data_IF_152515102424
#
_entry.id   IF_152515102424
#
_cell.length_a   1.000
_cell.length_b   1.000
_cell.length_c   1.000
_cell.angle_alpha   90.00
_cell.angle_beta   90.00
_cell.angle_gamma   90.00
#
_symmetry.space_group_name_H-M   'P 1'
#
loop_
_entity.id
_entity.type
_entity.pdbx_description
1 polymer ?
#
# COMPACT_ATOMS: atom_id res chain seq x y z
N UNK A 1 -14.24 9.22 -7.15
CA UNK A 1 -12.91 8.89 -6.16
C UNK A 1 -13.33 7.27 -6.09
N UNK A 2 -12.11 6.13 -5.35
CA UNK A 2 -12.50 4.57 -5.26
C UNK A 2 -11.26 4.70 -3.54
N UNK A 3 -12.43 4.53 -2.71
CA UNK A 3 -11.58 3.58 -1.95
C UNK A 3 -10.50 2.45 -2.27
N UNK A 4 -8.90 2.10 -1.96
CA UNK A 4 -8.37 1.12 -2.45
C UNK A 4 -8.80 -0.81 -2.11
N UNK A 5 -9.69 -0.11 -0.60
CA UNK A 5 -10.29 -1.48 -0.02
C UNK A 5 -11.33 -1.72 -1.19
N UNK A 6 -12.41 -0.57 -1.71
CA UNK A 6 -13.08 -1.02 -2.97
C UNK A 6 -12.86 -1.17 -3.86
N UNK A 7 -11.56 -1.23 -4.28
CA UNK A 7 -10.33 -1.25 -5.42
C UNK A 7 -10.38 -2.85 -5.30
N UNK A 8 -10.08 -3.35 -3.98
CA UNK A 8 -9.65 -4.32 -3.67
C UNK A 8 -11.02 -5.38 -3.76
N UNK A 9 -11.89 -5.03 -3.21
CA UNK A 9 -13.31 -6.06 -3.39
C UNK A 9 -13.73 -5.99 -5.28
N UNK A 10 -13.43 -5.13 -6.22
CA UNK A 10 -13.27 -5.14 -7.48
C UNK A 10 -12.88 -6.41 -8.33
N UNK A 11 -11.18 -6.41 -7.74
CA UNK A 11 -10.85 -7.18 -8.04
C UNK A 11 -10.94 -8.60 -7.78
N UNK A 12 -11.07 -9.20 -6.13
CA UNK A 12 -11.66 -10.43 -6.08
C UNK A 12 -13.11 -10.47 -6.58
N UNK A 13 -13.53 -9.94 -7.21
CA UNK A 13 -15.17 -9.98 -7.56
C UNK A 13 -14.35 -10.37 -9.13
N UNK A 14 -13.90 -10.50 -9.51
CA UNK A 14 -12.68 -10.62 -10.64
C UNK A 14 -11.95 -12.22 -10.77
N UNK A 15 -11.49 -12.26 -9.62
CA UNK A 15 -10.59 -13.07 -9.88
C UNK A 15 -11.00 -13.98 -9.07
N UNK A 16 -12.38 -14.00 -7.84
CA UNK A 16 -12.48 -15.12 -7.18
C UNK A 16 -14.11 -16.11 -8.60
N UNK A 17 -14.06 -15.52 -9.39
CA UNK A 17 -14.76 -15.76 -10.43
C UNK A 17 -14.27 -16.98 -11.35
N UNK A 18 -12.78 -16.94 -11.64
CA UNK A 18 -11.80 -17.87 -12.95
C UNK A 18 -10.76 -18.36 -11.51
N UNK A 19 -11.18 -18.26 -10.62
CA UNK A 19 -9.55 -19.13 -9.15
C UNK A 19 -10.94 -19.75 -7.90
N UNK A 20 -11.05 -21.04 -8.42
CA UNK A 20 -11.61 -21.12 -7.22
C UNK A 20 -10.59 -21.93 -6.03
N UNK A 21 -9.70 -21.77 -6.46
CA UNK A 21 -8.70 -21.95 -5.09
C UNK A 21 -8.37 -20.90 -4.41
N UNK A 22 -8.60 -19.67 -4.92
CA UNK A 22 -8.70 -18.35 -3.89
C UNK A 22 -9.46 -18.35 -2.65
N UNK A 23 -9.17 -18.80 -1.32
CA UNK A 23 -9.88 -19.17 -0.35
C UNK A 23 -9.99 -17.77 0.74
N UNK A 24 -10.69 -17.03 1.25
CA UNK A 24 -10.18 -15.89 1.96
C UNK A 24 -11.48 -15.90 2.85
N UNK A 25 -11.01 -14.66 3.63
CA UNK A 25 -11.64 -14.64 4.94
C UNK A 25 -11.39 -13.01 5.51
N UNK A 26 -12.14 -12.71 6.64
CA UNK A 26 -11.47 -11.70 7.81
C UNK A 26 -11.18 -12.36 8.70
N UNK A 27 -11.03 -11.10 9.77
CA UNK A 27 -10.81 -11.51 11.21
C UNK A 27 -11.75 -10.53 11.87
N UNK A 28 -12.88 -10.77 11.86
CA UNK A 28 -14.45 -10.30 12.24
C UNK A 28 -14.57 -8.91 11.76
N UNK A 29 -13.63 -8.53 10.42
CA UNK A 29 -14.22 -7.45 9.85
C UNK A 29 -14.54 -7.27 8.16
N UNK A 30 -14.97 -8.47 7.69
CA UNK A 30 -15.38 -8.51 6.68
C UNK A 30 -15.55 -7.72 5.41
N UNK A 31 -17.36 -6.91 6.13
CA UNK A 31 -17.76 -5.27 5.63
C UNK A 31 -16.86 -4.56 5.87
N UNK A 32 -15.90 -4.03 6.75
CA UNK A 32 -15.01 -2.83 6.57
C UNK A 32 -13.67 -3.27 5.39
N UNK A 33 -12.74 -4.53 5.19
CA UNK A 33 -12.44 -4.98 4.76
C UNK A 33 -12.36 -4.83 2.95
N UNK A 34 -13.65 -5.18 2.94
CA UNK A 34 -14.45 -5.48 1.54
C UNK A 34 -13.92 -6.69 1.14
N UNK A 35 -13.55 -8.12 2.00
CA UNK A 35 -12.77 -9.36 1.57
C UNK A 35 -14.15 -10.18 0.93
N UNK A 36 -15.19 -9.98 0.85
CA UNK A 36 -16.27 -10.75 0.53
C UNK A 36 -16.75 -10.31 -1.21
N UNK A 37 -15.95 -11.65 -1.92
CA UNK A 37 -16.22 -11.13 -3.56
C UNK A 37 -18.10 -11.50 -3.28
N UNK A 38 -18.77 -11.16 -4.67
CA UNK A 38 -20.18 -11.65 -5.22
C UNK A 38 -19.82 -13.34 -5.29
N UNK A 39 -19.34 -13.63 -5.57
CA UNK A 39 -18.58 -15.14 -6.25
C UNK A 39 -18.30 -15.98 -5.10
N UNK A 40 -17.95 -15.56 -3.81
CA UNK A 40 -17.98 -16.31 -2.46
C UNK A 40 -19.22 -16.61 -1.84
N UNK A 41 -19.28 -17.61 -0.91
CA UNK A 41 -20.44 -18.55 0.12
C UNK A 41 -19.41 -18.75 0.96
N UNK A 42 -20.05 -18.47 2.40
CA UNK A 42 -19.64 -18.73 3.34
C UNK A 42 -19.43 -20.31 3.85
N UNK A 43 -18.02 -20.52 3.92
CA UNK A 43 -17.50 -21.85 4.32
C UNK A 43 -18.11 -22.15 6.22
N UNK A 44 -18.63 -23.08 5.88
CA UNK A 44 -19.91 -23.69 6.99
C UNK A 44 -19.46 -24.92 7.01
N UNK A 45 -19.72 -26.27 8.40
CA UNK A 45 -20.28 -27.39 8.57
C UNK A 45 -21.54 -27.62 7.51
N UNK A 46 -22.41 -26.71 7.17
CA UNK A 46 -23.22 -26.75 6.66
C UNK A 46 -23.47 -26.88 4.52
N UNK A 47 -22.27 -26.12 4.22
CA UNK A 47 -21.54 -25.56 2.89
C UNK A 47 -20.01 -25.67 3.08
N UNK A 48 -18.94 -27.00 3.13
CA UNK A 48 -17.82 -27.00 3.15
C UNK A 48 -17.36 -26.82 1.91
N UNK A 49 -18.07 -26.27 0.65
CA UNK A 49 -17.09 -26.15 -0.27
C UNK A 49 -17.34 -24.10 -0.49
N UNK A 50 -17.80 -23.55 0.66
CA UNK A 50 -18.29 -22.29 0.51
C UNK A 50 -16.21 -22.04 0.78
N UNK A 51 -16.27 -20.64 -0.10
CA UNK A 51 -14.50 -19.68 0.22
C UNK A 51 -14.51 -18.83 0.73
N UNK A 52 -15.00 -18.54 1.23
CA UNK A 52 -14.65 -17.49 2.73
C UNK A 52 -15.18 -17.95 3.76
N UNK A 53 -14.42 -17.40 4.85
CA UNK A 53 -14.26 -17.84 6.10
C UNK A 53 -14.30 -16.48 7.32
N UNK A 54 -15.04 -16.82 7.90
CA UNK A 54 -15.35 -15.66 9.31
C UNK A 54 -14.39 -16.00 10.29
N UNK A 55 -13.42 -16.00 10.13
CA UNK A 55 -12.17 -15.77 11.50
C UNK A 55 -12.78 -15.96 12.95
N UNK A 56 -13.74 -14.52 13.00
CA UNK A 56 -13.73 -13.92 14.22
C UNK A 56 -12.91 -13.09 14.35
N UNK A 57 -12.43 -12.35 15.91
CA UNK A 57 -11.72 -11.46 16.40
C UNK A 57 -10.07 -12.56 16.81
N UNK A 58 -9.49 -12.95 16.05
CA UNK A 58 -8.77 -14.12 15.45
C UNK A 58 -7.75 -13.64 14.94
N UNK A 59 -6.71 -12.93 14.82
CA UNK A 59 -6.23 -12.34 13.50
C UNK A 59 -4.67 -12.94 13.42
N UNK A 60 -3.59 -13.45 14.43
CA UNK A 60 -3.25 -14.78 14.72
C UNK A 60 -3.48 -15.75 14.28
N UNK A 61 -4.68 -16.26 14.63
CA UNK A 61 -5.20 -17.32 14.19
C UNK A 61 -5.78 -17.51 12.54
N UNK A 62 -6.41 -16.33 12.72
CA UNK A 62 -6.22 -16.36 10.88
C UNK A 62 -5.18 -16.56 9.98
N UNK A 63 -3.85 -16.24 10.69
CA UNK A 63 -3.03 -16.04 9.76
C UNK A 63 -2.25 -17.53 9.78
N UNK A 64 -1.97 -18.32 11.03
CA UNK A 64 -1.89 -18.89 11.25
C UNK A 64 -2.54 -20.35 10.24
N UNK A 65 -3.73 -20.18 10.16
CA UNK A 65 -4.90 -20.92 9.31
C UNK A 65 -4.09 -20.94 8.37
N UNK A 66 -4.35 -19.61 7.61
CA UNK A 66 -3.84 -19.86 6.45
C UNK A 66 -2.21 -19.92 6.27
N UNK A 67 -1.16 -19.99 6.78
CA UNK A 67 0.27 -20.53 6.68
C UNK A 67 -0.02 -22.41 6.58
N UNK A 68 -1.04 -22.84 7.09
CA UNK A 68 -2.02 -24.40 7.07
C UNK A 68 -2.19 -25.17 5.97
N UNK A 69 -3.17 -23.91 5.69
CA UNK A 69 -3.49 -23.85 4.19
C UNK A 69 -2.84 -23.92 2.97
N UNK A 70 -1.68 -22.90 3.03
CA UNK A 70 -0.68 -23.03 1.87
C UNK A 70 0.28 -23.97 2.50
N UNK A 71 0.72 -25.12 3.04
CA UNK A 71 1.69 -25.49 3.54
C UNK A 71 0.58 -26.79 2.51
N UNK A 72 -0.49 -27.16 3.34
CA UNK A 72 -1.44 -28.21 2.64
C UNK A 72 -1.02 -28.24 1.32
N UNK A 73 -0.84 -26.94 0.25
CA UNK A 73 -0.89 -26.96 -1.38
C UNK A 73 -2.29 -27.09 -1.83
N UNK A 74 -2.86 -26.41 -3.03
CA UNK A 74 -3.76 -26.93 -3.83
C UNK A 74 -4.40 -25.30 -3.45
N UNK A 75 -4.13 -24.54 -2.38
CA UNK A 75 -5.07 -23.45 -2.11
C UNK A 75 -4.40 -22.18 -1.90
N UNK A 76 -4.92 -20.83 -2.19
CA UNK A 76 -4.65 -19.76 -2.32
C UNK A 76 -5.12 -18.72 -1.32
N UNK A 77 -4.65 -18.80 0.11
CA UNK A 77 -5.27 -18.09 0.86
C UNK A 77 -5.04 -16.38 1.30
N UNK A 78 -6.65 -15.95 1.27
CA UNK A 78 -6.45 -14.51 1.65
C UNK A 78 -7.38 -14.37 2.71
N UNK A 79 -6.77 -13.07 3.63
CA UNK A 79 -6.89 -12.99 4.95
C UNK A 79 -7.00 -11.62 5.63
N UNK A 80 -8.10 -11.09 5.91
CA UNK A 80 -8.10 -9.28 5.86
C UNK A 80 -8.11 -8.94 7.14
N UNK A 81 -8.07 -7.54 7.65
CA UNK A 81 -8.17 -7.02 9.66
C UNK A 81 -8.01 -5.49 8.63
N UNK A 82 -7.67 -4.98 9.93
CA UNK A 82 -7.28 -3.82 9.90
C UNK A 82 -5.60 -3.59 9.67
N UNK A 83 -4.85 -2.59 9.16
CA UNK A 83 -3.15 -2.45 9.19
C UNK A 83 -2.26 -3.29 10.85
N UNK A 84 -3.15 -1.82 11.79
CA UNK A 84 -3.06 -1.76 12.86
C UNK A 84 -3.15 -3.18 14.01
N UNK A 85 -4.17 -3.56 13.51
CA UNK A 85 -4.58 -5.11 14.03
C UNK A 85 -3.16 -6.33 13.64
N UNK A 86 -2.46 -6.00 12.58
CA UNK A 86 -1.25 -6.85 12.40
C UNK A 86 -0.54 -7.19 13.16
N UNK A 87 -0.56 -6.20 14.44
CA UNK A 87 0.27 -6.09 15.92
C UNK A 87 0.24 -7.77 16.25
N UNK A 88 -1.53 -8.11 16.57
CA UNK A 88 -2.01 -9.47 17.01
C UNK A 88 -1.04 -10.59 16.13
N UNK A 89 -1.18 -10.01 14.63
CA UNK A 89 -0.50 -11.51 13.47
C UNK A 89 0.83 -11.06 13.51
N UNK A 90 1.82 -10.34 13.85
CA UNK A 90 2.89 -9.94 13.84
C UNK A 90 4.12 -11.36 13.56
N UNK A 91 3.57 -12.17 14.39
CA UNK A 91 4.42 -13.40 14.71
C UNK A 91 4.44 -14.61 13.60
N UNK A 92 3.13 -14.76 13.21
CA UNK A 92 2.30 -15.57 11.96
C UNK A 92 2.68 -15.25 10.47
N UNK A 93 2.51 -13.88 10.64
CA UNK A 93 2.59 -13.15 9.24
C UNK A 93 4.33 -13.21 8.76
N UNK A 94 5.65 -13.25 10.40
CA UNK A 94 6.82 -13.21 10.27
C UNK A 94 7.22 -14.93 9.45
N UNK A 95 6.46 -15.82 10.22
CA UNK A 95 6.63 -17.32 10.10
C UNK A 95 6.40 -17.46 8.36
N UNK A 96 4.93 -16.89 7.99
CA UNK A 96 4.64 -17.09 6.48
C UNK A 96 6.32 -16.94 5.60
N UNK A 97 6.79 -15.58 5.44
CA UNK A 97 7.88 -15.09 5.11
C UNK A 97 8.74 -15.19 5.51
N UNK A 98 9.15 -16.40 6.47
CA UNK A 98 10.34 -17.44 6.40
C UNK A 98 10.34 -18.45 6.07
N UNK A 99 8.91 -19.44 5.49
CA UNK A 99 8.86 -20.22 4.91
C UNK A 99 8.24 -20.49 3.34
N UNK A 100 8.30 -19.03 2.95
CA UNK A 100 7.80 -18.53 1.70
C UNK A 100 6.38 -18.44 1.53
N UNK A 101 5.82 -18.91 2.11
CA UNK A 101 4.03 -19.44 2.08
C UNK A 101 3.52 -18.47 1.35
N UNK A 102 2.76 -18.35 -0.22
CA UNK A 102 2.09 -17.09 -1.00
C UNK A 102 0.74 -16.87 -0.23
N UNK A 103 1.27 -16.24 1.02
CA UNK A 103 -0.48 -15.51 1.30
C UNK A 103 -0.85 -14.49 1.53
N UNK A 104 -1.73 -14.07 0.88
CA UNK A 104 -2.74 -12.75 0.38
C UNK A 104 -3.20 -11.98 2.07
N UNK A 105 -2.16 -10.79 2.80
CA UNK A 105 -2.66 -10.16 3.63
C UNK A 105 -3.47 -9.12 3.18
N UNK A 106 -4.88 -9.03 3.35
CA UNK A 106 -5.89 -7.84 3.07
C UNK A 106 -5.58 -6.96 4.17
N UNK A 107 -4.98 -5.46 4.35
CA UNK A 107 -4.95 -5.01 5.23
C UNK A 107 -4.73 -3.28 5.04
N UNK A 108 -6.18 -3.07 5.35
CA UNK A 108 -7.13 -1.90 5.02
C UNK A 108 -6.95 -0.75 6.32
N UNK A 109 -7.54 0.55 5.96
CA UNK A 109 -7.32 1.56 7.32
C UNK A 109 -6.49 1.86 7.33
N UNK A 110 -4.94 1.81 5.94
CA UNK A 110 -3.24 2.09 5.73
C UNK A 110 -3.12 3.23 6.54
N UNK A 111 -3.75 4.14 7.27
CA UNK A 111 -2.92 5.49 7.77
C UNK A 111 -4.23 6.27 8.50
N UNK A 112 -3.34 7.28 8.94
CA UNK A 112 -4.11 8.89 9.76
C UNK A 112 -5.49 8.98 8.95
N UNK A 113 -5.59 8.61 7.53
CA UNK A 113 -6.96 8.72 6.56
C UNK A 113 -8.15 7.93 6.64
N UNK A 114 -7.70 6.90 8.10
CA UNK A 114 -9.00 6.37 8.33
C UNK A 114 -9.70 7.33 9.35
N UNK A 115 -9.27 8.29 9.72
CA UNK A 115 -9.92 9.45 10.29
C UNK A 115 -10.78 9.23 11.95
N UNK A 116 -11.99 9.30 12.31
CA UNK A 116 -12.49 9.45 13.84
C UNK A 116 -11.92 8.33 14.52
N UNK A 117 -11.85 7.41 13.98
CA UNK A 117 -11.51 5.80 15.11
C UNK A 117 -10.16 6.07 15.77
N UNK A 118 -9.57 7.09 15.57
CA UNK A 118 -8.49 7.70 16.40
C UNK A 118 -7.15 6.83 16.25
N UNK A 119 -6.07 7.44 17.29
CA UNK A 119 -4.84 6.55 17.73
C UNK A 119 -4.34 5.09 17.47
N UNK A 120 -5.82 5.01 18.37
CA UNK A 120 -5.31 2.71 18.33
C UNK A 120 -6.16 2.21 17.07
N UNK A 121 -6.55 3.04 16.32
CA UNK A 121 -6.30 2.39 14.58
C UNK A 121 -5.74 2.89 13.38
N UNK A 122 -5.34 3.84 13.54
CA UNK A 122 -3.85 4.43 12.76
C UNK A 122 -2.68 4.01 12.92
N UNK A 123 -2.06 3.21 12.25
CA UNK A 123 -0.94 2.51 12.00
C UNK A 123 -0.17 3.71 11.64
N UNK A 124 1.18 3.98 12.45
CA UNK A 124 2.54 4.55 12.02
C UNK A 124 3.57 3.84 11.80
N UNK A 125 4.01 2.87 12.41
CA UNK A 125 5.32 2.04 12.48
C UNK A 125 5.17 0.97 11.92
N UNK A 126 4.16 0.52 11.50
CA UNK A 126 3.57 -0.84 10.49
C UNK A 126 4.23 -0.84 9.54
N UNK A 127 4.62 0.03 8.85
CA UNK A 127 4.76 -0.13 7.29
C UNK A 127 6.48 -0.03 7.21
N UNK A 128 7.20 0.40 8.29
CA UNK A 128 8.34 0.56 7.99
C UNK A 128 8.67 -1.53 9.10
N UNK A 129 8.07 -2.02 9.88
CA UNK A 129 7.55 -3.26 10.21
C UNK A 129 7.41 -4.35 9.06
N UNK A 130 6.58 -4.30 7.97
CA UNK A 130 6.60 -4.78 7.25
C UNK A 130 7.73 -4.72 6.16
N UNK A 131 8.07 -3.80 5.61
CA UNK A 131 9.30 -3.38 4.72
C UNK A 131 10.79 -4.23 5.75
N UNK A 132 10.12 -3.85 7.14
CA UNK A 132 11.79 -4.26 7.83
C UNK A 132 11.74 -6.44 7.55
N UNK A 133 10.55 -6.58 7.13
CA UNK A 133 10.68 -8.43 7.07
C UNK A 133 10.97 -8.68 5.78
N UNK A 134 11.94 -9.86 5.72
CA UNK A 134 12.47 -9.83 4.87
C UNK A 134 11.45 -10.71 3.95
N UNK A 135 11.86 -11.74 2.58
CA UNK A 135 10.96 -11.94 2.15
C UNK A 135 9.18 -11.60 1.97
N UNK A 136 9.04 -10.68 2.26
CA UNK A 136 7.65 -10.08 2.43
C UNK A 136 7.32 -8.82 1.15
N UNK A 137 6.56 -8.59 0.25
CA UNK A 137 5.89 -7.82 -0.47
C UNK A 137 4.74 -6.65 0.13
N UNK A 138 5.10 -5.64 0.56
CA UNK A 138 3.99 -4.42 0.83
C UNK A 138 3.59 -3.62 -0.60
N UNK A 139 2.54 -3.69 -1.04
CA UNK A 139 2.16 -3.02 -1.44
C UNK A 139 0.97 -2.16 -0.86
N UNK A 140 1.32 -1.07 -1.37
CA UNK A 140 0.25 0.17 -0.82
C UNK A 140 -0.07 1.18 -2.12
N UNK A 141 -1.11 0.33 -2.70
CA UNK A 141 -1.16 1.41 -4.18
C UNK A 141 -2.39 2.45 -4.25
N UNK A 142 -2.25 3.46 -4.54
CA UNK A 142 -2.63 4.40 -4.84
C UNK A 142 -4.28 4.34 -5.60
N UNK A 143 -4.49 3.68 -6.24
CA UNK A 143 -5.83 3.75 -7.01
C UNK A 143 -6.10 2.10 -7.68
N UNK A 144 -7.39 2.21 -8.38
CA UNK A 144 -7.77 1.08 -8.64
C UNK A 144 -6.77 0.15 -10.15
N UNK A 145 -6.35 0.92 -10.37
CA UNK A 145 -4.96 0.22 -11.65
C UNK A 145 -3.80 -0.27 -10.82
N UNK A 146 -3.59 0.32 -9.82
CA UNK A 146 -2.21 -0.32 -9.04
C UNK A 146 -2.57 -1.61 -8.27
N UNK A 147 -3.63 -1.35 -7.39
CA UNK A 147 -4.57 -1.94 -6.97
C UNK A 147 -4.68 -3.06 -7.56
N UNK A 148 -4.90 -3.37 -8.68
CA UNK A 148 -5.51 -4.56 -9.44
C UNK A 148 -4.20 -5.29 -10.47
N UNK A 149 -2.99 -4.20 -10.35
CA UNK A 149 -1.84 -4.94 -10.61
C UNK A 149 -1.13 -5.86 -8.98
N UNK A 150 -1.22 -5.01 -7.66
CA UNK A 150 -0.72 -5.61 -7.08
C UNK A 150 -1.52 -6.77 -6.29
N UNK A 151 -2.73 -7.08 -6.57
CA UNK A 151 -3.40 -8.19 -6.43
C UNK A 151 -2.98 -9.63 -7.52
N UNK A 152 -3.13 -9.02 -9.10
CA UNK A 152 -2.27 -10.07 -9.77
C UNK A 152 -0.99 -10.43 -9.31
N UNK A 153 0.33 -9.65 -9.02
CA UNK A 153 1.56 -10.00 -8.66
C UNK A 153 1.46 -10.50 -7.30
N UNK A 154 0.49 -10.15 -6.51
CA UNK A 154 0.18 -11.51 -5.26
C UNK A 154 -0.34 -12.72 -5.33
N UNK A 155 -1.28 -12.58 -6.64
CA UNK A 155 -1.65 -14.48 -6.79
C UNK A 155 -0.43 -15.04 -7.59
N UNK A 156 0.60 -14.30 -8.30
CA UNK A 156 1.30 -14.55 -8.83
C UNK A 156 2.90 -15.40 -7.88
N UNK A 157 3.05 -14.35 -6.63
CA UNK A 157 4.05 -14.40 -5.81
C UNK A 157 3.90 -15.93 -5.44
N UNK A 158 5.59 -16.68 -4.93
CA UNK A 158 5.67 -17.49 -4.16
C UNK A 158 6.10 -16.87 -2.57
N UNK A 159 6.35 -15.90 -2.62
CA UNK A 159 6.04 -15.06 -1.55
C UNK A 159 4.92 -14.39 -1.19
N UNK A 160 4.25 -14.32 0.25
CA UNK A 160 3.30 -13.67 1.00
C UNK A 160 3.21 -11.74 0.43
N UNK A 161 2.24 -11.56 0.34
CA UNK A 161 2.53 -9.89 0.21
C UNK A 161 1.40 -9.21 0.86
N UNK A 162 1.14 -8.27 1.12
CA UNK A 162 0.42 -7.42 2.29
C UNK A 162 0.03 -6.74 1.13
N UNK A 163 -1.21 -6.58 1.11
CA UNK A 163 -2.43 -5.14 0.09
C UNK A 163 -3.17 -4.07 1.04
N UNK A 164 -2.14 -3.21 1.03
CA UNK A 164 -2.52 -1.98 2.66
C UNK A 164 -3.15 -1.34 1.39
N UNK A 165 -4.43 -0.90 2.25
CA UNK A 165 -5.41 0.04 1.45
C UNK A 165 -6.16 0.96 2.43
N UNK A 166 -6.25 1.86 1.60
CA UNK A 166 -7.17 3.31 1.92
C UNK A 166 -8.49 2.73 2.24
N UNK A 167 -8.90 3.53 3.55
CA UNK A 167 -10.26 3.53 4.08
C UNK A 167 -11.38 4.84 3.01
N UNK A 168 -10.72 5.78 2.80
CA UNK A 168 -11.23 6.99 2.08
C UNK A 168 -10.59 6.80 0.45
N UNK A 169 -11.58 7.27 -0.04
CA UNK A 169 -11.78 7.41 -1.27
C UNK A 169 -10.56 8.00 -2.01
N UNK A 170 -10.23 7.46 -2.96
CA UNK A 170 -8.63 8.64 -3.79
C UNK A 170 -9.02 8.70 -5.34
N UNK A 171 -8.76 9.83 -5.79
CA UNK A 171 -9.07 9.95 -6.97
C UNK A 171 -8.15 8.88 -8.02
N UNK A 172 -8.58 8.69 -9.35
CA UNK A 172 -8.16 7.78 -10.52
C UNK A 172 -6.58 8.51 -10.94
N UNK A 173 -5.65 8.08 -10.80
CA UNK A 173 -4.63 8.64 -11.73
C UNK A 173 -4.67 7.92 -13.35
N UNK A 174 -4.72 9.01 -14.50
CA UNK A 174 -4.84 9.02 -15.50
C UNK A 174 -3.37 9.12 -16.01
N UNK A 175 -3.22 7.20 -16.84
CA UNK A 175 -1.86 6.77 -17.43
C UNK A 175 -1.88 5.89 -18.58
N UNK A 176 -1.49 6.25 -19.38
CA UNK A 176 -1.00 4.87 -20.39
C UNK A 176 -0.88 3.74 -20.30
N UNK A 177 -1.09 2.98 -21.49
CA UNK A 177 -0.77 1.16 -21.16
C UNK A 177 0.80 0.78 -20.83
N UNK A 178 1.41 1.65 -20.82
CA UNK A 178 3.24 1.24 -20.81
C UNK A 178 3.11 1.73 -19.68
N UNK A 179 2.70 2.62 -18.86
CA UNK A 179 2.68 2.57 -17.21
C UNK A 179 2.26 1.98 -16.57
N UNK A 180 1.06 1.54 -16.77
CA UNK A 180 0.72 0.55 -15.97
C UNK A 180 1.39 -0.61 -16.06
N UNK A 181 2.28 -0.77 -17.23
CA UNK A 181 2.91 -2.41 -17.25
C UNK A 181 4.70 -2.25 -15.88
N UNK A 182 4.61 -0.95 -16.31
CA UNK A 182 5.73 -0.55 -14.95
C UNK A 182 5.59 -0.63 -13.51
N UNK A 183 4.02 -0.61 -13.55
CA UNK A 183 3.57 -1.18 -11.75
C UNK A 183 3.97 -2.05 -10.64
N UNK A 184 4.32 -3.28 -12.14
CA UNK A 184 4.97 -4.62 -11.33
C UNK A 184 6.04 -4.51 -10.76
N UNK A 185 6.96 -3.68 -11.22
CA UNK A 185 8.37 -3.30 -11.16
C UNK A 185 8.49 -2.73 -9.17
N UNK A 186 7.11 -2.52 -8.57
CA UNK A 186 7.19 -1.69 -7.53
C UNK A 186 6.93 -0.58 -7.42
N UNK A 187 7.54 0.59 -8.59
CA UNK A 187 7.70 2.14 -8.54
C UNK A 187 8.06 2.61 -10.10
N UNK A 188 7.44 3.79 -10.30
CA UNK A 188 7.08 3.97 -12.06
C UNK A 188 6.91 5.64 -11.75
N UNK A 189 7.27 6.28 -12.56
CA UNK A 189 7.03 7.92 -13.17
C UNK A 189 5.92 7.81 -13.55
N UNK A 190 5.27 8.56 -12.78
CA UNK A 190 3.74 8.91 -12.92
C UNK A 190 3.67 9.96 -13.95
N UNK A 191 5.04 11.22 -13.63
CA UNK A 191 5.07 12.33 -14.61
C UNK A 191 6.64 12.32 -14.82
N UNK A 192 7.03 12.38 -15.58
CA UNK A 192 8.87 12.75 -16.33
C UNK A 192 8.44 14.51 -16.75
N UNK A 193 9.47 15.15 -16.34
CA UNK A 193 9.92 16.33 -16.88
C UNK A 193 11.58 16.08 -17.68
N UNK A 194 12.11 16.52 -18.74
CA UNK A 194 13.06 16.57 -18.79
C UNK A 194 13.96 17.79 -18.21
N UNK A 195 13.76 18.67 -17.86
CA UNK A 195 14.13 19.78 -17.22
C UNK A 195 13.78 19.67 -15.61
N UNK A 196 13.48 18.62 -14.76
CA UNK A 196 13.17 18.30 -13.69
C UNK A 196 14.38 18.60 -12.56
N UNK A 197 13.88 19.17 -11.42
CA UNK A 197 15.09 20.08 -10.62
C UNK A 197 14.62 19.34 -9.53
N UNK A 198 13.86 18.04 -9.55
CA UNK A 198 13.27 17.42 -7.75
C UNK A 198 12.57 16.32 -8.15
N UNK A 199 12.78 14.75 -7.34
CA UNK A 199 11.82 13.90 -7.29
C UNK A 199 10.99 14.21 -6.16
N UNK A 200 9.07 13.86 -6.51
CA UNK A 200 8.68 13.88 -5.91
C UNK A 200 8.24 12.50 -5.59
N UNK A 201 8.38 11.70 -4.53
CA UNK A 201 8.05 10.34 -4.00
C UNK A 201 6.89 9.84 -3.36
N UNK A 202 6.25 9.16 -3.95
CA UNK A 202 5.41 8.78 -2.87
C UNK A 202 4.41 7.70 -3.12
N UNK A 203 3.38 6.86 -2.19
CA UNK A 203 3.25 5.51 -2.18
C UNK A 203 1.15 5.65 -1.73
N UNK A 204 0.16 5.37 -2.33
CA UNK A 204 -1.07 4.98 -1.43
C UNK A 204 -1.90 6.46 -1.80
N UNK A 205 -2.24 6.81 -0.43
CA UNK A 205 -3.10 8.22 -0.51
C UNK A 205 -2.78 9.25 -0.57
N UNK A 206 -1.37 9.53 -0.84
CA UNK A 206 -0.38 10.68 -0.69
C UNK A 206 0.24 10.58 -2.20
N UNK A 207 -0.27 9.94 -2.85
CA UNK A 207 0.34 10.25 -4.34
C UNK A 207 -0.47 11.50 -5.28
N UNK A 208 -2.09 11.85 -4.66
CA UNK A 208 -2.10 12.86 -5.09
C UNK A 208 -1.87 14.19 -4.78
N UNK A 209 -1.49 14.16 -3.41
CA UNK A 209 -0.29 15.51 -3.25
C UNK A 209 0.54 15.97 -3.86
N UNK A 210 1.03 15.06 -4.10
CA UNK A 210 2.28 14.70 -4.70
C UNK A 210 2.27 15.53 -6.41
N UNK A 211 0.98 14.88 -6.88
CA UNK A 211 0.48 15.25 -8.29
C UNK A 211 0.27 16.59 -8.39
N UNK A 212 -0.63 17.22 -7.10
CA UNK A 212 -1.07 18.63 -6.62
C UNK A 212 0.20 18.88 -6.70
N UNK A 213 0.68 18.97 -5.89
CA UNK A 213 2.21 19.94 -5.52
C UNK A 213 3.16 19.86 -6.58
N UNK A 214 3.10 19.01 -7.28
CA UNK A 214 3.77 19.14 -8.79
C UNK A 214 3.26 19.85 -10.09
N UNK A 215 1.99 19.71 -9.99
CA UNK A 215 1.34 21.41 -10.59
C UNK A 215 1.54 22.55 -10.33
N UNK A 216 1.65 22.75 -8.90
CA UNK A 216 1.48 24.22 -8.23
C UNK A 216 3.14 24.59 -8.13
N UNK A 217 4.19 23.74 -8.46
CA UNK A 217 5.43 23.62 -8.50
C UNK A 217 5.55 24.60 -10.09
N UNK A 218 5.14 23.91 -10.98
CA UNK A 218 5.25 23.93 -12.01
C UNK A 218 4.51 25.31 -12.61
N UNK A 219 3.47 26.50 -12.30
CA UNK A 219 3.30 27.34 -12.11
C UNK A 219 4.07 28.67 -11.69
N UNK A 220 4.88 27.99 -10.97
CA UNK A 220 6.12 28.75 -10.24
C UNK A 220 7.27 28.44 -11.32
N UNK A 221 7.32 27.63 -12.00
CA UNK A 221 8.45 27.55 -13.29
C UNK A 221 9.30 26.16 -12.82
N UNK A 222 9.02 25.73 -11.66
CA UNK A 222 9.93 24.42 -10.93
C UNK A 222 9.73 23.14 -11.93
N UNK A 223 10.23 22.78 -12.10
CA UNK A 223 9.65 21.17 -13.27
C UNK A 223 10.05 19.81 -12.32
N UNK A 224 9.43 19.41 -12.24
CA UNK A 224 9.60 17.60 -11.17
C UNK A 224 9.44 16.68 -11.87
N UNK A 225 9.59 15.79 -11.40
CA UNK A 225 9.48 14.15 -11.25
C UNK A 225 8.51 13.85 -10.65
N UNK A 226 7.25 13.00 -10.54
CA UNK A 226 6.52 12.72 -10.09
C UNK A 226 6.57 10.80 -10.06
N UNK A 227 6.75 10.16 -8.96
CA UNK A 227 7.40 8.35 -9.06
C UNK A 227 6.14 8.32 -7.77
N UNK A 228 5.26 7.39 -8.36
CA UNK A 228 4.49 6.56 -7.36
C UNK A 228 5.45 5.11 -7.00
N UNK A 229 5.11 5.22 -5.62
CA UNK A 229 6.02 3.94 -5.31
C UNK A 229 5.14 3.00 -4.53
N UNK A 230 4.40 1.95 -5.30
CA UNK A 230 3.19 1.06 -4.81
C UNK A 230 3.83 -0.22 -3.71
N UNK A 231 5.10 -0.40 -4.42
CA UNK A 231 5.67 -1.84 -3.27
C UNK A 231 7.32 -1.52 -3.40
N UNK A 232 7.78 -0.67 -2.41
CA UNK A 232 9.01 -0.33 -2.16
C UNK A 232 10.47 -1.12 -2.26
N UNK A 233 9.45 -2.78 -2.03
CA UNK A 233 10.14 -4.13 -1.80
C UNK A 233 10.81 -4.21 -3.09
N UNK A 234 9.92 -4.19 -4.30
CA UNK A 234 9.85 -4.63 -5.27
C UNK A 234 10.58 -3.81 -6.52
N UNK A 235 10.42 -2.67 -6.03
CA UNK A 235 11.42 -1.72 -6.68
C UNK A 235 12.86 -1.92 -6.53
N UNK A 236 12.80 -1.97 -5.12
CA UNK A 236 14.40 -2.39 -4.63
C UNK A 236 14.83 -3.44 -5.30
N UNK A 237 14.53 -4.61 -5.70
CA UNK A 237 14.65 -5.66 -6.35
C UNK A 237 15.08 -6.03 -8.12
N UNK A 238 14.52 -5.01 -8.46
CA UNK A 238 14.72 -3.95 -9.66
C UNK A 238 16.03 -3.78 -10.22
N UNK A 239 16.55 -3.59 -11.52
CA UNK A 239 18.13 -3.69 -11.82
C UNK A 239 17.99 -2.16 -11.14
N UNK A 240 19.60 -1.79 -11.61
CA UNK A 240 20.08 -0.32 -11.27
C UNK A 240 19.59 0.46 -12.19
N UNK A 241 19.30 -0.04 -13.36
CA UNK A 241 19.22 0.71 -14.54
C UNK A 241 17.78 1.61 -14.52
N UNK A 242 16.82 0.60 -13.88
CA UNK A 242 15.55 1.10 -13.63
C UNK A 242 15.65 1.72 -13.05
N UNK A 243 15.93 1.27 -11.48
CA UNK A 243 15.87 2.24 -10.66
C UNK A 243 16.18 3.94 -11.33
N UNK A 244 17.84 3.74 -11.44
CA UNK A 244 17.85 5.28 -11.94
C UNK A 244 17.02 5.60 -12.70
N UNK A 245 16.37 5.10 -13.44
CA UNK A 245 15.71 5.70 -14.67
C UNK A 245 14.07 6.63 -13.74
N UNK A 246 13.81 5.98 -13.25
CA UNK A 246 12.45 5.83 -11.75
C UNK A 246 13.49 6.81 -11.30
N UNK A 247 14.16 7.22 -10.37
CA UNK A 247 14.90 8.13 -9.45
C UNK A 247 15.65 8.50 -9.66
N UNK A 248 15.94 9.62 -10.48
CA UNK A 248 17.64 10.58 -10.52
C UNK A 248 18.10 10.96 -9.89
N UNK A 249 18.66 9.87 -9.31
CA UNK A 249 19.80 9.81 -8.23
C UNK A 249 20.73 11.66 -8.04
N UNK A 250 20.95 12.22 -9.25
CA UNK A 250 21.39 13.51 -9.16
C UNK A 250 20.62 14.85 -8.70
N UNK A 251 19.26 14.33 -8.82
CA UNK A 251 18.50 15.18 -8.25
C UNK A 251 17.93 14.84 -6.81
N UNK A 252 17.81 15.78 -5.78
CA UNK A 252 17.19 16.02 -4.94
C UNK A 252 16.04 15.28 -4.87
N UNK A 253 15.37 14.81 -3.87
CA UNK A 253 13.95 14.07 -3.48
C UNK A 253 13.46 14.13 -2.07
N UNK A 254 12.15 14.09 -2.37
CA UNK A 254 11.13 14.51 -1.42
C UNK A 254 10.53 13.29 -1.30
N UNK A 255 10.37 12.39 -0.20
CA UNK A 255 9.03 11.50 -0.04
C UNK A 255 7.41 12.15 0.50
N UNK A 256 6.71 11.84 0.16
CA UNK A 256 5.56 11.83 1.12
C UNK A 256 4.56 10.68 1.62
N UNK A 257 4.87 10.17 2.75
CA UNK A 257 4.17 9.08 3.46
C UNK A 257 3.42 9.06 4.75
N UNK A 258 2.25 9.20 4.56
CA UNK A 258 1.23 9.39 6.00
C UNK A 258 1.96 7.49 7.01
N UNK A 259 3.04 7.76 7.08
CA UNK A 259 4.25 6.35 8.58
C UNK A 259 5.11 7.01 8.59
N UNK A 260 5.62 5.84 9.40
CA UNK A 260 6.83 6.27 10.25
C UNK A 260 8.17 6.32 8.65
N UNK A 261 9.01 7.46 8.81
CA UNK A 261 10.09 7.79 7.74
C UNK A 261 10.96 6.78 7.40
N UNK A 262 11.68 5.89 8.56
CA UNK A 262 12.65 5.22 8.64
C UNK A 262 12.37 4.06 7.00
N UNK A 263 11.00 3.85 6.82
CA UNK A 263 11.68 3.03 5.49
C UNK A 263 12.07 3.84 4.01
N UNK A 264 12.48 4.90 4.48
CA UNK A 264 13.11 5.52 3.19
C UNK A 264 13.90 5.65 3.14
N UNK A 265 15.10 5.72 4.23
CA UNK A 265 16.42 6.02 4.10
C UNK A 265 17.39 4.98 3.49
N UNK A 266 17.02 4.14 2.89
CA UNK A 266 17.58 3.03 1.95
C UNK A 266 17.63 3.77 0.81
N UNK A 267 17.08 4.97 0.49
CA UNK A 267 16.77 5.74 -0.94
C UNK A 267 17.05 6.98 -1.20
N UNK A 268 16.74 7.47 0.27
CA UNK A 268 17.60 8.84 0.05
C UNK A 268 18.45 9.20 0.89
N UNK A 269 18.21 8.56 2.16
CA UNK A 269 19.90 9.16 3.25
C UNK A 269 19.76 10.05 3.93
N UNK A 270 18.73 10.54 4.00
CA UNK A 270 18.35 12.17 5.06
C UNK A 270 16.60 12.23 5.54
N UNK A 271 17.02 12.42 6.36
CA UNK A 271 15.21 12.81 7.19
C UNK A 271 14.41 14.02 6.46
N UNK A 272 15.60 14.89 6.38
CA UNK A 272 14.52 16.20 6.15
C UNK A 272 14.24 16.36 4.89
N UNK A 273 14.28 14.74 4.06
CA UNK A 273 13.56 14.58 2.56
C UNK A 273 12.17 13.88 2.75
N UNK A 274 11.68 13.93 4.01
CA UNK A 274 10.69 12.75 4.15
C UNK A 274 9.34 13.60 4.91
N UNK A 275 8.44 13.62 4.53
CA UNK A 275 7.30 14.18 5.20
C UNK A 275 6.65 13.01 5.51
N UNK A 276 6.47 12.63 6.53
CA UNK A 276 6.07 11.16 7.51
C UNK A 276 5.45 11.75 8.74
N UNK A 277 5.40 10.33 9.75
CA UNK A 277 4.39 10.82 10.67
C UNK A 277 5.53 10.42 11.73
N UNK A 278 5.83 11.20 12.86
CA UNK A 278 6.82 10.71 14.04
C UNK A 278 6.19 10.68 15.49
N UNK A 279 5.13 10.67 15.12
CA UNK A 279 3.84 10.58 16.79
C UNK A 279 2.84 10.02 16.07
N UNK A 280 2.49 9.51 17.13
CA UNK A 280 1.22 8.97 16.92
C UNK A 280 -0.51 10.01 16.75
N UNK A 281 -1.22 9.31 15.86
CA UNK A 281 -2.34 10.33 15.38
C UNK A 281 -3.45 10.99 16.44
N UNK A 282 -4.37 11.49 15.63
CA UNK A 282 -5.48 11.82 16.43
C UNK A 282 -7.23 11.90 16.27
N UNK A 283 -7.82 11.52 16.97
CA UNK A 283 -9.08 11.08 16.39
C UNK A 283 -10.09 12.45 16.17
N UNK A 284 -9.99 12.59 14.61
CA UNK A 284 -10.20 13.74 14.00
C UNK A 284 -11.25 13.43 12.18
N UNK A 285 -11.74 14.12 11.76
CA UNK A 285 -12.18 13.98 10.30
C UNK A 285 -10.05 13.84 9.59
N UNK A 286 -10.76 12.86 8.42
CA UNK A 286 -9.28 12.71 7.81
C UNK A 286 -8.36 13.57 7.54
N UNK A 287 -9.36 15.03 6.54
CA UNK A 287 -8.98 16.06 6.25
C UNK A 287 -8.13 16.85 7.28
N UNK A 288 -8.83 16.79 8.66
CA UNK A 288 -8.19 18.06 9.45
C UNK A 288 -7.02 17.39 9.93
N UNK A 289 -6.36 15.96 10.03
CA UNK A 289 -5.67 15.25 9.78
C UNK A 289 -4.70 15.47 9.38
N UNK A 290 -4.69 15.38 7.82
CA UNK A 290 -3.79 15.57 6.76
C UNK A 290 -3.02 17.20 6.83
N UNK A 291 -4.21 17.74 7.10
CA UNK A 291 -3.61 19.15 7.63
C UNK A 291 -2.84 19.47 8.27
N UNK A 292 -3.31 19.12 10.05
CA UNK A 292 -2.71 19.21 11.31
C UNK A 292 -0.96 18.23 11.31
N UNK A 293 -1.13 16.82 10.23
CA UNK A 293 0.23 16.91 10.26
C UNK A 293 1.09 16.83 9.09
N UNK A 294 0.74 17.89 8.32
CA UNK A 294 0.97 18.39 7.27
C UNK A 294 1.50 18.10 6.06
N UNK A 295 0.42 16.88 5.63
CA UNK A 295 0.09 16.37 4.42
C UNK A 295 -0.69 16.99 3.16
N UNK A 296 0.39 18.37 3.34
CA UNK A 296 -0.65 18.98 2.44
C UNK A 296 0.22 19.46 0.64
N UNK A 297 -0.31 19.58 -0.54
CA UNK A 297 0.61 20.08 -1.28
C UNK A 297 0.95 21.52 -1.18
N UNK A 298 0.91 21.93 -0.34
CA UNK A 298 1.44 23.34 -0.37
C UNK A 298 2.93 23.32 0.52
N UNK A 299 2.66 22.39 1.95
CA UNK A 299 3.82 21.70 2.46
C UNK A 299 4.95 21.27 1.36
N UNK A 300 4.60 20.15 0.81
CA UNK A 300 5.46 19.75 -0.57
C UNK A 300 6.35 20.89 -1.23
N UNK A 301 5.46 21.55 -1.86
CA UNK A 301 6.11 23.21 -2.53
C UNK A 301 7.15 24.02 -1.36
N UNK A 302 6.77 23.96 -0.51
CA UNK A 302 7.35 24.57 1.00
C UNK A 302 8.95 24.23 0.98
N UNK A 303 8.79 23.07 0.85
CA UNK A 303 9.97 22.14 1.29
C UNK A 303 10.69 22.10 0.02
N UNK A 304 9.75 21.69 -1.23
CA UNK A 304 10.44 21.54 -2.46
C UNK A 304 10.84 23.24 -3.16
N UNK A 305 10.80 24.31 -2.52
CA UNK A 305 11.53 25.35 -2.74
C UNK A 305 12.59 25.74 -2.07
N UNK A 306 12.36 25.30 -0.45
CA UNK A 306 13.51 25.31 0.39
C UNK A 306 14.82 24.27 0.05
N UNK A 307 14.40 23.31 -1.06
CA UNK A 307 15.28 22.42 -0.90
C UNK A 307 16.65 23.01 -2.01
N UNK A 308 15.78 23.35 -3.05
CA UNK A 308 16.02 23.81 -4.09
C UNK A 308 16.37 25.32 -3.78
N UNK A 309 16.42 26.64 -3.06
CA UNK A 309 17.38 27.29 -2.36
C UNK A 309 16.28 28.59 -3.61
N UNK A 310 15.19 28.12 -3.38
CA UNK A 310 14.10 29.20 -4.17
C UNK A 310 13.07 30.01 -3.59
#
# INVERSE_FOLDING_TARGET
PIATRKASQICLDHFCADLPELIGGSADLTGSNNTFSKHNTELTPDNPSGSHIYYGVREFGMVTIMNGMSLHGGIRPYGGTFLVFMDYARNAVRLSAMMSLPNIYVFTHDSIGLGEDGPTHQPIEHLVTLRATPNLYNWRPADLKETAVAWKESILSKSPSCLILSRQGLPQVKMSEDKISNISKGGYLVQKDEDAELNIISSGSELQLAIQAAKDLDQSGIKVNVVSMPCLDRFLEADLEYQNKVIQKDLPSIVVEAAHPNSWYKILGRDDLVIGMTTFGESAPAKMLFEEFGFTAGNIVSKAKKLLNK
#
